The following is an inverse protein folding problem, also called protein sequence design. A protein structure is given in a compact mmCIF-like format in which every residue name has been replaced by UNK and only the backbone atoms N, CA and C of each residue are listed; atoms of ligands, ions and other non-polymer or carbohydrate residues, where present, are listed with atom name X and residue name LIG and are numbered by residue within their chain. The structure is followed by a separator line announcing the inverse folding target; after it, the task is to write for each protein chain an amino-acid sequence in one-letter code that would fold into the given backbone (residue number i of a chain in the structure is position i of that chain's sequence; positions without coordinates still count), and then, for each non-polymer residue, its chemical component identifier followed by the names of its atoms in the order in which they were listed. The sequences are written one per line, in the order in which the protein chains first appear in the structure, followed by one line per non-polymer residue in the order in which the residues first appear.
data_IF_908248158345
#
_entry.id   IF_908248158345
#
_cell.length_a   1.000
_cell.length_b   1.000
_cell.length_c   1.000
_cell.angle_alpha   90.00
_cell.angle_beta   90.00
_cell.angle_gamma   90.00
#
_symmetry.space_group_name_H-M   'P 1'
#
loop_
_entity.id
_entity.type
_entity.pdbx_description
1 polymer ?
#
# COMPACT_ATOMS: atom_id res chain seq x y z
N UNK A 1 -13.82 15.91 7.11
CA UNK A 1 -12.35 15.67 7.25
C UNK A 1 -11.68 16.85 7.68
N UNK A 2 -10.71 16.55 8.48
CA UNK A 2 -9.72 17.81 9.46
C UNK A 2 -8.23 17.61 8.82
N UNK A 3 -7.49 18.27 9.08
CA UNK A 3 -5.83 18.58 9.03
C UNK A 3 -5.36 19.75 9.65
N UNK A 4 -4.36 19.60 10.07
CA UNK A 4 -3.29 20.61 10.15
C UNK A 4 -2.12 20.39 10.36
N UNK A 5 -0.76 21.09 11.22
CA UNK A 5 -0.20 20.68 11.37
C UNK A 5 0.39 21.33 12.81
N UNK A 6 1.19 20.10 13.35
CA UNK A 6 1.56 20.19 14.54
C UNK A 6 2.82 19.59 14.92
N UNK A 7 3.61 20.25 16.15
CA UNK A 7 4.98 19.74 16.56
C UNK A 7 4.79 18.00 17.47
N UNK A 8 5.88 17.23 16.35
CA UNK A 8 5.41 15.86 17.36
C UNK A 8 6.49 16.13 17.97
N UNK A 9 6.35 15.80 19.79
CA UNK A 9 7.41 15.51 20.28
C UNK A 9 7.69 14.20 21.06
N UNK A 10 9.01 14.22 21.17
CA UNK A 10 9.76 12.86 21.72
C UNK A 10 10.44 13.20 22.67
N UNK A 11 10.85 12.57 24.13
CA UNK A 11 11.76 13.08 25.20
C UNK A 11 12.79 12.42 24.31
N UNK A 12 14.10 13.41 24.04
CA UNK A 12 15.31 13.53 23.81
C UNK A 12 15.40 13.46 22.15
N UNK A 13 14.88 14.26 21.86
CA UNK A 13 15.08 14.19 20.41
C UNK A 13 14.23 16.06 20.20
N UNK A 14 14.75 16.49 18.96
CA UNK A 14 14.05 18.03 18.48
C UNK A 14 12.67 17.67 18.03
N UNK A 15 11.65 18.44 18.33
CA UNK A 15 10.42 18.35 17.35
C UNK A 15 10.07 18.37 16.44
N UNK A 16 9.74 17.61 15.90
CA UNK A 16 9.20 17.83 14.26
C UNK A 16 7.68 18.26 14.23
N UNK A 17 7.62 18.79 12.64
CA UNK A 17 6.40 19.65 12.33
C UNK A 17 5.93 18.29 11.61
N UNK A 18 4.63 17.58 11.76
CA UNK A 18 4.03 16.80 11.65
C UNK A 18 2.15 17.31 10.78
N UNK A 19 2.49 17.04 9.54
CA UNK A 19 0.81 17.28 8.90
C UNK A 19 0.05 16.01 9.42
N UNK A 20 -0.96 16.24 9.86
CA UNK A 20 -2.17 15.06 10.37
C UNK A 20 -3.53 15.70 9.44
N UNK A 21 -3.91 14.51 9.39
CA UNK A 21 -5.64 14.38 8.65
C UNK A 21 -6.27 13.26 9.15
N UNK A 22 -7.47 13.88 9.59
CA UNK A 22 -8.43 12.89 10.64
C UNK A 22 -9.50 12.84 9.50
N UNK A 23 -10.29 11.38 9.27
CA UNK A 23 -11.38 11.31 8.49
C UNK A 23 -12.31 10.88 9.27
N UNK A 24 -13.45 11.30 8.98
CA UNK A 24 -14.43 11.11 10.27
C UNK A 24 -15.61 11.44 9.14
N UNK A 25 -16.37 9.52 9.14
CA UNK A 25 -17.52 8.96 8.51
C UNK A 25 -18.67 9.94 9.26
N UNK A 26 -19.46 11.26 8.50
CA UNK A 26 -20.59 11.40 9.14
C UNK A 26 -21.83 10.72 9.27
N UNK A 27 -21.71 9.39 8.79
CA UNK A 27 -22.83 8.70 9.36
C UNK A 27 -22.23 7.40 10.14
N UNK A 28 -20.96 7.80 10.94
CA UNK A 28 -20.28 6.39 11.61
C UNK A 28 -20.16 5.36 11.01
N UNK A 29 -20.19 5.16 10.15
CA UNK A 29 -20.56 3.43 9.62
C UNK A 29 -18.65 3.20 9.27
N UNK A 30 -18.18 3.71 9.02
CA UNK A 30 -16.67 3.92 8.74
C UNK A 30 -15.95 4.17 10.11
N UNK A 31 -14.92 3.47 10.78
CA UNK A 31 -13.71 3.63 11.68
C UNK A 31 -13.22 5.35 11.35
N UNK A 32 -13.22 6.38 12.22
CA UNK A 32 -12.94 7.14 12.49
C UNK A 32 -10.71 6.95 12.35
N UNK A 33 -9.97 7.70 11.59
CA UNK A 33 -9.05 7.14 11.02
C UNK A 33 -8.12 8.75 11.23
N UNK A 34 -6.66 7.94 11.55
CA UNK A 34 -5.53 9.67 11.44
C UNK A 34 -4.79 9.15 10.75
N UNK A 35 -4.31 10.30 9.56
CA UNK A 35 -3.22 9.80 8.74
C UNK A 35 -2.23 10.71 9.23
N UNK A 36 -0.84 10.86 8.85
CA UNK A 36 0.43 11.72 9.08
C UNK A 36 1.40 11.83 8.15
N UNK A 37 2.22 12.65 7.81
CA UNK A 37 3.02 13.68 6.78
C UNK A 37 4.23 13.66 7.59
N UNK A 38 5.32 13.71 6.82
CA UNK A 38 6.72 14.75 7.46
C UNK A 38 6.86 16.00 6.55
N UNK A 39 6.12 16.05 5.30
CA UNK A 39 6.26 17.07 4.83
C UNK A 39 4.51 17.96 4.52
N UNK A 40 4.98 18.89 5.40
CA UNK A 40 3.78 19.78 5.39
C UNK A 40 3.27 20.66 4.52
N UNK A 41 3.44 20.70 3.38
CA UNK A 41 3.24 21.09 2.05
C UNK A 41 2.12 20.31 1.30
N UNK A 42 2.32 19.25 1.53
CA UNK A 42 1.53 18.01 1.08
C UNK A 42 -0.28 18.02 0.95
N UNK A 43 -1.28 18.02 0.45
CA UNK A 43 -2.37 18.62 0.88
C UNK A 43 -3.13 17.10 1.73
N UNK A 44 -4.19 17.09 2.21
CA UNK A 44 -5.01 16.55 3.14
C UNK A 44 -5.22 15.21 1.73
N UNK A 45 -5.85 15.51 0.49
CA UNK A 45 -6.31 14.93 -0.12
C UNK A 45 -5.46 14.01 -1.03
N UNK A 46 -4.12 14.29 -0.86
CA UNK A 46 -2.70 13.57 -1.65
C UNK A 46 -2.57 12.54 -0.64
N UNK A 47 -2.34 13.05 0.55
CA UNK A 47 -2.06 12.28 1.83
C UNK A 47 -2.72 10.82 1.50
N UNK A 48 -3.61 11.17 1.40
CA UNK A 48 -4.98 10.15 1.53
C UNK A 48 -4.59 9.01 0.39
N UNK A 49 -4.58 10.14 -0.98
CA UNK A 49 -4.31 9.14 -1.92
C UNK A 49 -3.12 7.94 -2.25
N UNK A 50 -2.14 8.72 -1.55
CA UNK A 50 -0.96 7.65 -1.07
C UNK A 50 -1.63 6.64 -0.14
N UNK A 51 -1.93 6.61 1.07
CA UNK A 51 -2.68 5.97 1.71
C UNK A 51 -3.76 5.17 0.88
N UNK A 52 -4.29 5.21 -0.02
CA UNK A 52 -5.33 3.94 -0.96
C UNK A 52 -3.71 3.21 -1.51
N UNK A 53 -3.10 3.94 -2.63
CA UNK A 53 -2.13 3.07 -3.00
C UNK A 53 -1.12 2.21 -2.35
N UNK A 54 -1.10 2.49 -1.22
CA UNK A 54 -0.21 1.84 -0.29
C UNK A 54 -1.22 0.62 -0.02
N UNK A 55 -2.68 0.42 -0.32
CA UNK A 55 -3.44 -0.71 -0.24
C UNK A 55 -3.04 -1.67 -1.30
N UNK A 56 -2.96 -1.41 -2.13
CA UNK A 56 -2.38 -2.29 -3.76
C UNK A 56 -0.74 -2.78 -3.48
N UNK A 57 -0.26 -2.30 -2.70
CA UNK A 57 0.95 -3.15 -1.87
C UNK A 57 0.43 -4.49 -1.35
N UNK A 58 -0.51 -4.18 -0.16
CA UNK A 58 -0.80 -5.20 0.79
C UNK A 58 -1.57 -6.23 -0.49
N UNK A 59 -2.75 -5.94 -1.33
CA UNK A 59 -2.84 -6.83 -1.95
C UNK A 59 -2.08 -7.83 -2.75
N UNK A 60 -1.20 -6.93 -3.72
CA UNK A 60 0.06 -7.57 -3.63
C UNK A 60 0.74 -9.19 -3.06
N UNK A 61 1.01 -8.24 -2.00
CA UNK A 61 1.89 -9.60 -1.04
C UNK A 61 0.41 -10.41 -0.95
N UNK A 62 -0.77 -10.23 -0.54
CA UNK A 62 -2.16 -11.65 -0.27
C UNK A 62 -1.97 -12.50 -1.78
N UNK A 63 -1.74 -11.89 -2.95
CA UNK A 63 -1.93 -12.45 -3.86
C UNK A 63 -0.39 -13.51 -4.56
N UNK A 64 0.05 -12.78 -4.06
CA UNK A 64 1.59 -13.51 -4.12
C UNK A 64 1.91 -14.71 -3.12
N UNK A 65 1.68 -14.56 -2.06
CA UNK A 65 1.19 -15.30 -1.01
C UNK A 65 0.28 -16.78 -1.66
N UNK A 66 -0.83 -16.09 -1.97
CA UNK A 66 -2.24 -17.25 -2.62
C UNK A 66 -1.86 -17.83 -4.03
N UNK A 67 -1.04 -16.90 -5.22
CA UNK A 67 -0.94 -17.71 -6.15
C UNK A 67 0.76 -17.97 -6.89
N UNK A 68 1.65 -17.60 -5.56
CA UNK A 68 3.29 -17.78 -6.29
C UNK A 68 4.02 -18.55 -4.76
N UNK A 69 2.99 -18.99 -4.11
CA UNK A 69 3.57 -19.89 -2.28
C UNK A 69 4.49 -19.02 -1.54
N UNK A 70 4.79 -17.63 -1.59
CA UNK A 70 5.72 -17.03 -1.10
C UNK A 70 6.11 -17.25 0.69
N UNK A 71 5.00 -18.26 0.93
CA UNK A 71 4.82 -18.22 2.51
C UNK A 71 5.26 -19.77 2.92
N UNK A 72 5.10 -20.52 1.42
CA UNK A 72 4.73 -21.88 1.18
C UNK A 72 6.11 -22.54 0.87
N UNK A 73 7.28 -22.01 0.72
CA UNK A 73 8.44 -22.33 0.30
C UNK A 73 9.01 -23.08 1.84
N UNK A 74 9.11 -24.58 1.80
CA UNK A 74 10.02 -25.12 2.55
C UNK A 74 11.12 -25.45 1.78
N UNK A 75 12.03 -24.34 2.08
CA UNK A 75 13.30 -24.25 1.64
C UNK A 75 14.06 -23.35 3.05
N UNK A 76 14.80 -24.41 4.05
CA UNK A 76 15.20 -23.94 4.99
C UNK A 76 16.89 -23.34 4.99
N UNK A 77 16.83 -22.33 3.82
CA UNK A 77 18.14 -21.65 4.12
C UNK A 77 17.92 -19.95 3.94
N UNK A 78 18.05 -19.05 5.01
CA UNK A 78 17.76 -18.09 4.59
C UNK A 78 18.42 -17.54 3.48
N UNK A 79 19.69 -18.29 2.60
CA UNK A 79 20.07 -17.76 1.59
C UNK A 79 19.05 -18.00 0.36
N UNK A 80 18.23 -19.30 0.26
CA UNK A 80 17.33 -19.64 -0.76
C UNK A 80 16.20 -18.75 -0.67
N UNK A 81 15.23 -18.33 0.75
CA UNK A 81 14.76 -17.29 1.01
C UNK A 81 14.79 -15.69 0.29
N UNK A 82 16.39 -15.45 0.39
CA UNK A 82 17.08 -14.08 -0.41
C UNK A 82 17.05 -13.91 -1.45
N UNK A 83 17.14 -14.69 -2.18
CA UNK A 83 16.96 -15.36 -3.47
C UNK A 83 15.49 -15.38 -4.72
N UNK A 84 14.99 -16.21 -3.67
CA UNK A 84 13.36 -16.79 -4.49
C UNK A 84 12.46 -15.30 -4.19
N UNK A 85 12.61 -15.05 -3.12
CA UNK A 85 11.95 -13.84 -2.82
C UNK A 85 11.60 -12.31 -3.82
N UNK A 86 12.87 -12.18 -4.21
CA UNK A 86 12.81 -10.73 -5.06
C UNK A 86 12.37 -11.78 -6.78
N UNK A 87 13.08 -12.82 -6.84
CA UNK A 87 12.60 -13.17 -8.14
C UNK A 87 10.58 -13.51 -8.57
N UNK A 88 10.37 -13.84 -7.25
CA UNK A 88 8.78 -14.10 -7.41
C UNK A 88 8.38 -12.44 -7.54
N UNK A 89 8.31 -11.87 -6.64
CA UNK A 89 7.85 -10.34 -6.95
C UNK A 89 8.45 -9.74 -8.37
N UNK A 90 9.30 -10.12 -9.28
CA UNK A 90 9.93 -9.53 -10.04
C UNK A 90 9.16 -9.85 -11.37
N UNK A 91 8.63 -11.47 -11.01
CA UNK A 91 8.00 -12.08 -11.99
C UNK A 91 6.51 -11.72 -11.62
N UNK A 92 6.12 -11.54 -10.75
CA UNK A 92 4.64 -10.80 -10.64
C UNK A 92 4.52 -9.49 -11.24
N UNK A 93 5.38 -8.69 -10.98
CA UNK A 93 5.09 -7.19 -11.34
C UNK A 93 5.00 -7.30 -12.82
N UNK A 94 6.21 -8.05 -13.58
CA UNK A 94 6.31 -8.39 -15.08
C UNK A 94 4.78 -8.90 -15.61
N UNK A 95 4.35 -9.81 -15.05
CA UNK A 95 2.73 -10.32 -15.57
C UNK A 95 1.70 -8.85 -15.32
N UNK A 96 2.05 -8.21 -13.90
CA UNK A 96 0.90 -6.84 -14.07
C UNK A 96 1.07 -6.30 -15.28
N UNK A 97 2.66 -6.18 -15.39
CA UNK A 97 2.91 -4.80 -16.42
C UNK A 97 2.19 -5.04 -18.03
N UNK A 98 2.83 -6.53 -18.20
CA UNK A 98 2.22 -7.09 -19.62
C UNK A 98 0.55 -7.21 -19.32
N UNK A 99 -0.50 -7.20 -18.45
CA UNK A 99 -1.59 -7.40 -18.29
C UNK A 99 -2.18 -6.21 -18.57
N UNK A 100 -1.72 -4.76 -17.87
CA UNK A 100 -1.94 -3.77 -18.14
C UNK A 100 -1.49 -3.22 -19.47
N UNK A 101 -0.72 -3.85 -19.93
CA UNK A 101 0.06 -2.99 -21.74
C UNK A 101 -1.02 -4.00 -22.83
N UNK A 102 -1.55 -5.20 -22.05
CA UNK A 102 -2.58 -6.00 -23.29
C UNK A 102 -3.98 -4.90 -22.97
N UNK A 103 -4.25 -4.83 -21.95
CA UNK A 103 -5.88 -4.12 -21.42
C UNK A 103 -5.88 -2.80 -21.76
N UNK A 104 -4.44 -2.13 -21.99
CA UNK A 104 -4.62 -0.93 -22.60
C UNK A 104 -4.91 -0.85 -24.45
N UNK A 105 -4.70 -1.81 -24.94
CA UNK A 105 -5.05 -2.22 -26.12
C UNK A 105 -6.09 -3.03 -26.57
N UNK A 106 -6.36 -3.81 -25.57
CA UNK A 106 -8.19 -4.18 -25.77
C UNK A 106 -9.01 -4.30 -24.04
N UNK A 107 -10.14 -4.33 -24.98
CA UNK A 107 -10.85 -4.21 -23.40
C UNK A 107 -10.82 -5.70 -22.17
N UNK A 108 -11.07 -5.78 -21.00
CA UNK A 108 -10.86 -6.81 -20.18
C UNK A 108 -12.02 -7.25 -20.28
N UNK A 109 -12.56 -8.26 -20.45
CA UNK A 109 -13.56 -9.31 -19.66
C UNK A 109 -13.46 -8.87 -18.31
N UNK A 110 -14.40 -8.48 -17.48
CA UNK A 110 -14.99 -8.35 -16.13
C UNK A 110 -15.62 -9.87 -16.18
N UNK A 111 -15.18 -10.90 -15.48
CA UNK A 111 -15.59 -12.00 -15.27
C UNK A 111 -16.53 -11.45 -13.75
N UNK A 112 -17.99 -11.62 -14.31
CA UNK A 112 -19.16 -10.97 -13.27
C UNK A 112 -19.10 -12.50 -12.79
N UNK A 113 -18.91 -12.79 -11.98
CA UNK A 113 -19.36 -14.05 -10.40
C UNK A 113 -21.04 -13.63 -10.22
N UNK A 114 -21.93 -14.07 -11.07
CA UNK A 114 -23.47 -14.31 -10.51
C UNK A 114 -23.82 -15.06 -9.40
#
# INVERSE_FOLDING_TARGET
MFSGVSLWYRSGFDPVQIKWVVIRDPKGKLRTEAFFSTNITVTAQQIIGWYILRWNIEVTFEELRAHLGVETQRQWSDLAIARTTPVLFSLFSLIVLMANKIVKNGEVPIQSYS
#
